data_IF_772093206405
#
_entry.id   IF_772093206405
#
_cell.length_a   1.000
_cell.length_b   1.000
_cell.length_c   1.000
_cell.angle_alpha   90.00
_cell.angle_beta   90.00
_cell.angle_gamma   90.00
#
_symmetry.space_group_name_H-M   'P 1'
#
loop_
_entity.id
_entity.type
_entity.pdbx_description
1 polymer ?
#
# COMPACT_ATOMS: atom_id res chain seq x y z
N UNK A 1 5.20 -6.30 -18.96
CA UNK A 1 5.44 -5.34 -17.85
C UNK A 1 4.61 -6.64 -16.51
N UNK A 2 4.75 -6.78 -15.76
CA UNK A 2 4.88 -7.36 -14.53
C UNK A 2 3.74 -6.71 -13.84
N UNK A 3 2.60 -6.89 -13.56
CA UNK A 3 1.76 -6.60 -12.75
C UNK A 3 1.40 -6.85 -11.38
N UNK A 4 1.46 -6.47 -10.25
CA UNK A 4 0.91 -7.04 -9.04
C UNK A 4 0.07 -6.67 -8.06
N UNK A 5 -0.22 -7.22 -7.52
CA UNK A 5 -1.78 -6.79 -6.36
C UNK A 5 -1.01 -6.52 -4.94
N UNK A 6 -1.05 -5.50 -4.06
CA UNK A 6 -0.44 -5.76 -3.25
C UNK A 6 -1.41 -5.24 -1.76
N UNK A 7 -1.54 -5.90 -0.70
CA UNK A 7 -2.17 -6.18 0.54
C UNK A 7 -1.36 -5.01 1.62
N UNK A 8 -2.36 -5.11 2.49
CA UNK A 8 -2.13 -4.37 3.66
C UNK A 8 -0.65 -5.14 4.20
N UNK A 9 -0.19 -6.10 4.30
CA UNK A 9 0.69 -6.99 4.69
C UNK A 9 2.05 -6.74 4.64
N UNK A 10 1.67 -6.46 2.98
CA UNK A 10 3.12 -6.25 2.03
C UNK A 10 3.55 -4.69 2.38
N UNK A 11 2.62 -3.50 2.84
CA UNK A 11 2.84 -2.35 2.84
C UNK A 11 3.96 -2.06 4.02
N UNK A 12 2.67 -3.04 4.98
CA UNK A 12 3.46 -3.13 6.79
C UNK A 12 5.11 -3.58 6.69
N UNK A 13 4.77 -4.95 5.89
CA UNK A 13 5.95 -5.59 5.90
C UNK A 13 7.16 -5.02 5.50
N UNK A 14 7.13 -3.94 4.40
CA UNK A 14 7.93 -2.75 3.51
C UNK A 14 8.80 -1.75 4.54
N UNK A 15 7.39 -1.36 5.61
CA UNK A 15 7.82 -0.07 6.34
C UNK A 15 8.54 -0.42 7.82
N UNK A 16 7.65 -2.01 7.77
CA UNK A 16 8.23 -2.18 9.76
C UNK A 16 9.34 -2.75 9.56
N UNK A 17 10.90 -2.62 9.93
CA UNK A 17 12.04 -3.25 9.53
C UNK A 17 12.49 -4.93 11.08
N UNK A 18 10.83 -4.25 11.93
CA UNK A 18 10.80 -5.86 12.74
C UNK A 18 9.96 -6.57 12.55
N UNK A 19 9.25 -6.35 11.16
CA UNK A 19 8.31 -7.34 10.37
C UNK A 19 8.67 -8.93 10.29
N UNK A 20 8.69 -10.09 10.59
CA UNK A 20 9.11 -11.08 9.85
C UNK A 20 9.64 -11.23 8.60
N UNK A 21 8.26 -10.76 7.36
CA UNK A 21 8.76 -10.70 6.28
C UNK A 21 9.56 -9.46 5.83
N UNK A 22 9.74 -8.26 6.59
CA UNK A 22 10.67 -7.26 5.99
C UNK A 22 11.82 -7.35 4.96
N UNK A 23 12.68 -8.21 5.47
CA UNK A 23 13.76 -8.77 4.41
C UNK A 23 13.51 -9.29 3.17
N UNK A 24 12.29 -10.11 2.88
CA UNK A 24 11.69 -10.70 2.15
C UNK A 24 11.05 -9.68 1.08
N UNK A 25 10.14 -9.11 1.67
CA UNK A 25 9.81 -8.15 1.09
C UNK A 25 10.88 -6.64 0.53
N UNK A 26 11.22 -6.39 1.23
CA UNK A 26 12.10 -5.50 0.84
C UNK A 26 13.35 -5.97 -0.29
N UNK A 27 13.61 -7.14 -0.02
CA UNK A 27 14.41 -8.03 -1.08
C UNK A 27 13.61 -8.00 -2.57
N UNK A 28 12.40 -8.58 -2.71
CA UNK A 28 11.54 -8.72 -3.83
C UNK A 28 11.33 -6.74 -4.29
N UNK A 29 11.17 -6.22 -3.60
CA UNK A 29 11.05 -4.54 -4.31
C UNK A 29 12.25 -4.37 -4.78
N UNK A 30 13.18 -4.33 -4.15
CA UNK A 30 14.90 -3.79 -5.10
C UNK A 30 14.68 -4.85 -5.92
N UNK A 31 14.54 -5.99 -6.50
CA UNK A 31 14.55 -6.82 -7.62
C UNK A 31 13.96 -6.71 -8.18
N UNK A 32 12.79 -5.66 -8.66
CA UNK A 32 11.44 -5.64 -9.45
C UNK A 32 11.85 -4.77 -10.61
N UNK A 33 12.37 -5.27 -11.85
CA UNK A 33 12.44 -4.48 -13.00
C UNK A 33 11.02 -4.49 -13.67
N UNK A 34 10.71 -3.32 -14.21
CA UNK A 34 9.89 -3.15 -15.63
C UNK A 34 8.07 -3.94 -14.63
N UNK A 35 7.90 -2.96 -13.91
CA UNK A 35 6.53 -3.78 -12.92
C UNK A 35 5.77 -2.23 -12.71
N UNK A 36 4.49 -2.78 -12.04
CA UNK A 36 3.80 -2.13 -11.74
C UNK A 36 2.67 -3.08 -10.66
N UNK A 37 3.04 -1.89 -9.48
CA UNK A 37 1.48 -2.33 -8.26
C UNK A 37 0.74 -1.78 -8.54
N UNK A 38 -0.37 -2.70 -7.86
CA UNK A 38 -1.85 -2.13 -7.50
C UNK A 38 -2.34 -2.21 -6.67
N UNK A 39 -2.79 -1.36 -5.90
CA UNK A 39 -3.00 -1.42 -4.05
C UNK A 39 -4.38 -0.41 -4.35
N UNK A 40 -5.57 -0.78 -3.22
CA UNK A 40 -6.50 0.47 -3.19
C UNK A 40 -6.31 1.27 -2.04
N UNK A 41 -7.44 2.30 -1.97
CA UNK A 41 -7.61 3.18 -0.63
C UNK A 41 -7.82 2.70 -0.02
N UNK A 42 -8.21 1.30 0.30
CA UNK A 42 -9.09 0.68 1.64
C UNK A 42 -7.61 -0.58 2.19
N UNK A 43 -7.28 -0.92 1.25
CA UNK A 43 -5.83 -1.17 1.41
C UNK A 43 -4.83 -0.46 2.52
N UNK A 44 -4.90 0.69 1.93
CA UNK A 44 -4.02 2.01 2.68
C UNK A 44 -4.37 2.37 3.41
N UNK A 45 -5.92 2.37 4.19
CA UNK A 45 -7.08 2.53 5.37
C UNK A 45 -6.37 1.37 6.25
N UNK A 46 -6.35 -0.15 5.32
CA UNK A 46 -6.06 -0.33 7.11
C UNK A 46 -4.25 -0.69 7.49
N UNK A 47 -3.74 0.31 6.24
CA UNK A 47 -2.42 0.04 6.62
C UNK A 47 -2.13 1.05 7.58
N UNK A 48 -3.06 2.11 7.29
CA UNK A 48 -2.60 3.45 8.64
C UNK A 48 -3.42 2.85 9.71
N UNK A 49 -4.21 2.05 10.12
CA UNK A 49 -4.94 1.70 11.29
C UNK A 49 -4.16 0.71 11.93
N UNK A 50 -3.28 0.51 11.06
CA UNK A 50 -2.13 -0.64 11.61
C UNK A 50 -1.40 0.16 12.57
N UNK A 51 -1.10 1.29 12.21
CA UNK A 51 0.14 2.29 12.49
C UNK A 51 -0.83 3.18 13.60
N UNK A 52 -2.08 3.10 13.74
CA UNK A 52 -3.03 4.35 14.57
C UNK A 52 -2.92 3.82 16.13
N UNK A 53 -1.76 3.44 16.59
CA UNK A 53 -1.78 3.02 18.00
C UNK A 53 -0.27 2.93 18.15
N UNK A 54 0.75 3.00 17.07
CA UNK A 54 2.04 3.03 17.29
C UNK A 54 2.46 4.80 17.77
N UNK A 55 3.51 5.03 18.19
CA UNK A 55 4.07 6.27 18.63
C UNK A 55 3.98 7.09 17.75
N UNK A 56 3.69 8.69 17.58
CA UNK A 56 3.88 9.82 17.05
C UNK A 56 4.58 9.58 15.65
N UNK A 57 6.22 9.04 15.75
CA UNK A 57 6.78 8.80 14.57
C UNK A 57 6.71 8.00 14.08
N UNK A 58 6.63 6.52 14.42
CA UNK A 58 6.05 5.56 13.49
C UNK A 58 4.61 6.04 12.69
N UNK A 59 3.70 6.93 13.37
CA UNK A 59 2.06 7.39 12.33
C UNK A 59 2.44 8.43 11.64
N UNK A 60 3.62 9.28 11.59
CA UNK A 60 4.06 10.11 10.70
C UNK A 60 4.75 9.20 9.80
N UNK A 61 5.73 8.34 9.41
CA UNK A 61 6.28 7.39 8.53
C UNK A 61 5.13 7.30 7.65
N UNK A 62 4.10 6.33 8.54
CA UNK A 62 3.13 5.69 7.89
C UNK A 62 2.25 6.70 7.12
N UNK A 63 2.12 7.58 7.54
CA UNK A 63 1.44 9.06 6.81
C UNK A 63 2.44 9.19 5.56
N UNK A 64 3.48 9.28 5.60
CA UNK A 64 3.97 9.97 4.51
C UNK A 64 4.19 8.91 3.57
N UNK A 65 4.36 7.39 3.68
CA UNK A 65 4.38 6.46 3.31
C UNK A 65 3.32 6.63 2.03
N UNK A 66 1.95 6.67 2.90
CA UNK A 66 0.53 6.31 1.81
C UNK A 66 1.01 7.69 0.30
N UNK A 67 1.43 9.11 1.16
CA UNK A 67 1.53 10.05 0.18
C UNK A 67 2.40 9.53 -0.64
N UNK A 68 3.64 8.87 -0.22
CA UNK A 68 4.72 8.56 -1.46
C UNK A 68 3.83 7.74 -2.52
N UNK A 69 3.26 6.88 -1.74
CA UNK A 69 2.24 5.49 -2.55
C UNK A 69 1.72 6.04 -3.77
N UNK A 70 0.85 7.00 -3.58
CA UNK A 70 0.15 8.10 -4.32
C UNK A 70 0.86 8.55 -5.14
N UNK A 71 1.98 9.12 -5.24
CA UNK A 71 2.80 9.60 -6.01
C UNK A 71 3.98 9.12 -6.88
N UNK A 72 3.86 7.59 -6.21
CA UNK A 72 5.06 6.27 -6.63
C UNK A 72 4.72 6.35 -8.59
N UNK A 73 5.35 6.45 -9.79
CA UNK A 73 4.75 5.96 -10.76
C UNK A 73 4.84 5.20 -11.39
N UNK A 74 4.77 3.85 -10.16
CA UNK A 74 4.76 2.40 -11.06
C UNK A 74 3.74 2.07 -10.08
N UNK A 75 2.80 3.06 -9.26
CA UNK A 75 2.22 2.21 -8.47
C UNK A 75 0.75 2.76 -8.73
N UNK A 76 -0.14 2.15 -8.64
CA UNK A 76 -1.63 2.79 -9.00
C UNK A 76 -2.52 2.47 -7.53
N UNK A 77 -3.10 3.56 -7.44
CA UNK A 77 -4.08 3.44 -6.43
C UNK A 77 -5.58 3.64 -7.04
N UNK A 78 -6.12 2.65 -6.32
CA UNK A 78 -8.17 2.07 -6.96
C UNK A 78 -8.44 2.67 -5.95
N UNK A 79 -9.59 3.55 -5.90
CA UNK A 79 -10.11 4.12 -5.33
C UNK A 79 -11.48 3.49 -5.06
N UNK A 80 -11.75 3.06 -3.96
CA UNK A 80 -13.36 1.98 -3.64
C UNK A 80 -14.47 2.90 -3.74
N UNK A 81 -14.48 4.19 -3.45
CA UNK A 81 -15.47 5.00 -3.91
C UNK A 81 -15.72 5.19 -5.21
N UNK A 82 -14.51 5.30 -6.22
CA UNK A 82 -14.94 5.21 -7.79
C UNK A 82 -15.62 3.86 -8.01
N UNK A 83 -15.12 2.63 -7.32
CA UNK A 83 -15.46 2.31 -7.88
C UNK A 83 -16.96 1.30 -7.79
N UNK A 84 -17.68 2.09 -6.32
CA UNK A 84 -18.56 2.56 -6.13
C UNK A 84 -19.74 2.75 -6.33
N UNK A 85 -19.06 4.20 -6.96
CA UNK A 85 -20.22 5.09 -7.68
C UNK A 85 -19.98 4.50 -9.50
N UNK A 86 -19.62 3.77 -9.66
CA UNK A 86 -19.12 3.50 -11.12
C UNK A 86 -20.40 1.71 -11.31
N UNK A 87 -20.94 1.76 -10.36
CA UNK A 87 -21.70 0.30 -10.41
C UNK A 87 -23.11 0.85 -10.60
N UNK A 88 -23.91 0.08 -11.66
CA UNK A 88 -25.20 0.26 -12.01
C UNK A 88 -25.98 0.26 -11.08
N UNK A 89 -26.41 1.44 -10.31
CA UNK A 89 -27.74 1.51 -9.13
C UNK A 89 -28.45 0.17 -9.75
N UNK A 90 -29.12 -0.51 -8.35
CA UNK A 90 -30.29 -1.19 -8.83
C UNK A 90 -31.62 -0.66 -9.33
N UNK A 91 -32.40 -0.85 -10.05
CA UNK A 91 -33.59 -0.10 -10.46
C UNK A 91 -34.43 -0.37 -9.37
#
# INVERSE_FOLDING_TARGET
MRRFFVDAVYWIALLSPRDQWHVRVQAFSAALVAYHLYTTDEVLTEFLAFYSAADPLLRTRAASFVRATFQHPHTTVISSSYSQVSRPLPA
#
